data_IF_278228566778
#
_entry.id   IF_278228566778
#
_cell.length_a   1.000
_cell.length_b   1.000
_cell.length_c   1.000
_cell.angle_alpha   90.00
_cell.angle_beta   90.00
_cell.angle_gamma   90.00
#
_symmetry.space_group_name_H-M   'P 1'
#
loop_
_entity.id
_entity.type
_entity.pdbx_description
1 polymer ?
#
# COMPACT_ATOMS: atom_id res chain seq x y z
N UNK A 1 9.00 -17.73 -19.69
CA UNK A 1 9.42 -17.35 -18.60
C UNK A 1 9.58 -17.92 -17.76
N UNK A 2 10.89 -18.21 -16.75
CA UNK A 2 10.85 -18.85 -15.39
C UNK A 2 11.33 -17.92 -14.38
N UNK A 3 10.40 -18.25 -13.37
CA UNK A 3 10.43 -17.45 -12.00
C UNK A 3 11.97 -17.33 -11.30
N UNK A 4 12.55 -16.36 -11.61
CA UNK A 4 14.11 -16.33 -10.11
C UNK A 4 14.82 -16.36 -11.86
N UNK A 5 15.06 -16.49 -13.15
CA UNK A 5 15.38 -15.88 -14.28
C UNK A 5 15.77 -14.57 -14.55
N UNK A 6 16.90 -14.04 -14.87
CA UNK A 6 17.18 -12.94 -15.53
C UNK A 6 15.73 -12.09 -16.23
N UNK A 7 15.14 -13.10 -17.35
CA UNK A 7 13.71 -12.53 -17.71
C UNK A 7 12.53 -12.35 -17.07
N UNK A 8 12.85 -13.23 -15.94
CA UNK A 8 11.65 -12.79 -14.79
C UNK A 8 12.32 -11.16 -14.37
N UNK A 9 13.24 -11.02 -13.54
CA UNK A 9 13.95 -9.79 -13.63
C UNK A 9 13.38 -8.72 -14.38
N UNK A 10 13.58 -8.48 -15.21
CA UNK A 10 13.21 -7.84 -16.49
C UNK A 10 11.93 -7.41 -16.87
N UNK A 11 11.14 -8.11 -16.19
CA UNK A 11 9.67 -8.39 -16.77
C UNK A 11 8.85 -7.70 -15.38
N UNK A 12 9.30 -8.01 -14.21
CA UNK A 12 8.62 -6.99 -13.14
C UNK A 12 9.37 -5.92 -13.43
N UNK A 13 10.50 -5.37 -13.22
CA UNK A 13 11.09 -4.23 -13.60
C UNK A 13 10.51 -3.25 -14.96
N UNK A 14 10.44 -3.87 -15.85
CA UNK A 14 9.98 -2.98 -17.04
C UNK A 14 8.34 -3.05 -16.65
N UNK A 15 7.69 -3.77 -15.70
CA UNK A 15 6.34 -3.65 -15.87
C UNK A 15 6.07 -2.81 -15.08
N UNK A 16 7.08 -2.54 -14.02
CA UNK A 16 6.80 -1.29 -13.01
C UNK A 16 7.28 0.28 -14.05
N UNK A 17 8.29 0.23 -14.81
CA UNK A 17 8.96 1.38 -15.33
C UNK A 17 7.90 1.81 -16.81
N UNK A 18 7.43 0.87 -16.69
CA UNK A 18 6.45 1.10 -18.64
C UNK A 18 5.09 0.84 -18.30
N UNK A 19 4.61 1.17 -17.00
CA UNK A 19 2.97 1.28 -16.55
C UNK A 19 3.38 2.77 -15.67
N UNK A 20 4.04 3.82 -16.03
CA UNK A 20 4.27 4.45 -15.12
C UNK A 20 3.25 5.88 -15.49
N UNK A 21 2.41 6.24 -14.47
CA UNK A 21 1.85 7.06 -14.76
C UNK A 21 2.15 8.63 -14.18
N UNK A 22 2.80 9.42 -14.91
CA UNK A 22 3.50 10.52 -14.53
C UNK A 22 2.34 11.74 -14.26
N UNK A 23 0.99 11.71 -13.65
CA UNK A 23 0.16 12.62 -13.14
C UNK A 23 1.28 13.55 -11.99
N UNK A 24 0.44 14.87 -11.98
CA UNK A 24 1.78 15.64 -10.88
C UNK A 24 0.31 16.31 -10.15
N UNK A 25 0.38 15.73 -8.83
CA UNK A 25 0.05 16.26 -7.49
C UNK A 25 -0.86 18.07 -7.97
N UNK A 26 0.39 18.64 -8.22
CA UNK A 26 0.10 20.31 -7.69
C UNK A 26 -0.77 20.47 -9.41
N UNK A 27 -1.31 19.95 -10.02
CA UNK A 27 -2.25 20.30 -10.84
C UNK A 27 -3.75 19.66 -10.57
N UNK A 28 -4.09 18.54 -9.81
CA UNK A 28 -5.24 17.90 -9.48
C UNK A 28 -5.79 19.21 -8.90
N UNK A 29 -7.27 19.10 -9.52
CA UNK A 29 -8.21 19.92 -9.19
C UNK A 29 -9.20 19.32 -8.11
N UNK A 30 -8.99 19.57 -7.19
CA UNK A 30 -9.74 19.21 -5.97
C UNK A 30 -11.23 19.90 -6.04
N UNK A 31 -12.38 19.17 -6.31
CA UNK A 31 -13.63 19.65 -6.74
C UNK A 31 -14.01 20.13 -4.93
N UNK A 32 -14.90 20.92 -5.09
CA UNK A 32 -15.78 21.74 -4.13
C UNK A 32 -16.65 20.58 -3.71
N UNK A 33 -16.43 20.36 -1.91
CA UNK A 33 -17.20 19.38 -1.27
C UNK A 33 -18.66 19.80 -1.06
N UNK A 34 -19.88 19.26 -0.29
CA UNK A 34 -20.48 19.74 0.05
C UNK A 34 -20.34 19.59 1.40
N UNK A 35 -20.98 20.87 2.31
CA UNK A 35 -20.78 20.92 3.80
C UNK A 35 -20.91 19.36 4.57
N UNK A 36 -21.59 18.42 4.46
CA UNK A 36 -21.66 17.05 4.94
C UNK A 36 -20.01 16.23 4.61
N UNK A 37 -19.98 16.26 3.34
CA UNK A 37 -18.80 15.21 2.62
C UNK A 37 -17.33 16.30 3.60
N UNK A 38 -17.31 17.33 3.38
CA UNK A 38 -16.18 17.88 3.95
C UNK A 38 -16.05 17.91 5.04
N UNK A 39 -17.34 17.77 5.81
CA UNK A 39 -17.09 17.09 7.27
C UNK A 39 -16.66 15.96 7.51
N UNK A 40 -17.32 14.91 6.79
CA UNK A 40 -16.18 13.83 7.14
C UNK A 40 -15.52 13.37 6.51
N UNK A 41 -14.87 14.03 5.42
CA UNK A 41 -13.30 14.25 5.17
C UNK A 41 -12.47 14.83 6.02
N UNK A 42 -13.14 15.88 6.88
CA UNK A 42 -12.17 16.65 7.38
C UNK A 42 -12.34 16.02 9.13
N UNK A 43 -13.10 14.51 9.15
CA UNK A 43 -13.52 13.98 10.69
C UNK A 43 -12.87 12.96 10.72
N UNK A 44 -11.79 12.49 9.62
CA UNK A 44 -11.45 10.81 9.80
C UNK A 44 -9.87 11.22 10.68
N UNK A 45 -9.65 10.27 11.62
CA UNK A 45 -8.48 10.40 11.97
C UNK A 45 -7.60 9.58 11.51
N UNK A 46 -7.22 10.06 10.15
CA UNK A 46 -6.02 9.19 9.51
C UNK A 46 -5.21 10.36 8.29
N UNK A 47 -5.41 11.51 8.54
CA UNK A 47 -4.56 12.37 7.80
C UNK A 47 -3.13 12.38 8.17
N UNK A 48 -2.88 12.35 9.50
CA UNK A 48 -1.53 12.13 10.07
C UNK A 48 -0.37 10.96 9.17
N UNK A 49 -1.49 9.80 9.48
CA UNK A 49 -0.92 9.20 9.54
C UNK A 49 -0.76 8.56 8.01
N UNK A 50 -1.88 8.60 7.50
CA UNK A 50 -1.55 8.73 6.01
C UNK A 50 -0.42 9.48 5.46
N UNK A 51 -0.09 10.67 5.56
CA UNK A 51 1.23 11.56 5.26
C UNK A 51 2.62 10.90 5.57
N UNK A 52 2.71 10.40 7.18
CA UNK A 52 3.47 10.03 7.43
C UNK A 52 4.08 8.59 6.89
N UNK A 53 2.72 7.68 6.44
CA UNK A 53 3.09 6.44 6.50
C UNK A 53 4.13 7.02 4.86
N UNK A 54 3.23 7.48 4.20
CA UNK A 54 3.93 7.77 2.45
C UNK A 54 5.16 8.18 2.70
N UNK A 55 5.62 9.23 3.66
CA UNK A 55 7.05 9.82 3.96
C UNK A 55 7.79 8.68 4.83
N UNK A 56 7.55 7.75 5.10
CA UNK A 56 8.67 6.75 6.11
C UNK A 56 8.50 5.49 4.98
N UNK A 57 7.42 5.32 3.70
CA UNK A 57 7.52 4.66 3.02
C UNK A 57 8.91 4.82 1.69
N UNK A 58 8.54 6.05 1.39
CA UNK A 58 9.84 6.64 0.39
C UNK A 58 11.14 6.41 0.89
N UNK A 59 11.17 6.79 1.83
CA UNK A 59 12.67 7.19 2.44
C UNK A 59 13.15 5.16 2.59
N UNK A 60 12.04 4.70 3.15
CA UNK A 60 12.87 3.02 3.42
C UNK A 60 13.17 2.27 1.36
N UNK A 61 12.01 2.60 0.88
CA UNK A 61 12.15 2.50 -0.45
C UNK A 61 13.98 2.90 -1.08
N UNK A 62 13.71 4.10 -0.98
CA UNK A 62 15.17 4.95 -1.50
C UNK A 62 16.28 4.28 -0.60
N UNK A 63 16.22 4.18 0.29
CA UNK A 63 17.45 3.90 1.29
C UNK A 63 17.66 2.12 0.13
N UNK A 64 16.79 1.61 0.03
CA UNK A 64 17.43 0.12 -0.42
C UNK A 64 17.56 0.23 -1.99
N UNK A 65 16.91 1.23 -2.48
CA UNK A 65 17.46 1.30 -3.77
C UNK A 65 18.57 1.71 -4.13
N UNK A 66 19.38 2.55 -3.03
CA UNK A 66 20.32 3.01 -3.14
C UNK A 66 21.72 1.85 -2.84
N UNK A 67 21.09 0.46 -2.24
CA UNK A 67 22.29 -0.72 -1.61
C UNK A 67 22.32 -1.26 -3.12
N UNK A 68 21.54 -1.30 -3.96
CA UNK A 68 21.50 -2.14 -5.43
C UNK A 68 22.39 -1.76 -5.97
N UNK A 69 23.30 -3.09 -6.66
CA UNK A 69 24.07 -2.69 -7.81
C UNK A 69 23.72 -2.77 -9.14
N UNK A 70 22.51 -3.99 -9.67
CA UNK A 70 21.75 -4.28 -10.76
C UNK A 70 21.17 -2.83 -10.92
N UNK A 71 21.73 -2.31 -11.81
CA UNK A 71 20.94 -0.77 -12.63
C UNK A 71 19.67 -1.08 -13.24
N UNK A 72 18.82 -1.79 -14.00
CA UNK A 72 17.49 -2.00 -14.16
C UNK A 72 16.91 -2.35 -12.75
N UNK A 73 17.12 -3.21 -11.59
CA UNK A 73 16.16 -3.20 -10.40
C UNK A 73 16.38 -1.60 -9.94
N UNK A 74 17.94 -1.42 -9.63
CA UNK A 74 18.11 0.14 -8.52
C UNK A 74 16.48 0.75 -9.52
N UNK A 75 16.73 1.34 -10.41
CA UNK A 75 15.96 1.93 -11.59
C UNK A 75 14.18 1.85 -10.98
N UNK A 76 13.87 0.55 -10.94
CA UNK A 76 12.69 0.07 -10.84
C UNK A 76 12.77 0.66 -9.42
N UNK A 77 13.15 0.21 -8.50
CA UNK A 77 12.84 0.56 -6.73
C UNK A 77 13.36 2.32 -6.74
N UNK A 78 14.10 2.60 -6.99
CA UNK A 78 14.29 4.50 -7.51
C UNK A 78 12.47 5.10 -7.89
N UNK A 79 12.24 4.70 -9.09
CA UNK A 79 10.73 4.76 -9.45
C UNK A 79 9.90 4.55 -8.31
N UNK A 80 9.68 3.60 -7.59
CA UNK A 80 8.78 2.81 -6.48
C UNK A 80 9.45 4.37 -5.28
N UNK A 81 10.05 4.18 -5.04
CA UNK A 81 10.45 5.50 -4.17
C UNK A 81 9.95 6.89 -4.66
N UNK A 82 9.99 7.04 -5.51
CA UNK A 82 9.44 8.70 -5.70
C UNK A 82 7.61 8.28 -6.41
N UNK A 83 6.90 7.71 -6.33
CA UNK A 83 5.60 7.48 -7.05
C UNK A 83 5.30 7.09 -5.37
N UNK A 84 6.06 7.16 -4.37
CA UNK A 84 5.50 6.95 -2.61
C UNK A 84 5.81 8.03 -2.30
N UNK A 85 7.17 8.69 -2.64
CA UNK A 85 6.94 10.33 -2.48
C UNK A 85 5.74 10.86 -2.65
N UNK A 86 5.25 11.07 -4.23
CA UNK A 86 4.24 12.15 -4.65
C UNK A 86 3.18 11.53 -4.09
N UNK A 87 2.82 10.23 -3.35
CA UNK A 87 1.27 9.54 -2.44
C UNK A 87 1.44 10.40 -1.78
N UNK A 88 2.90 10.80 -0.65
CA UNK A 88 3.06 11.79 -0.11
C UNK A 88 2.20 13.22 -0.41
N UNK A 89 2.75 13.14 -1.41
CA UNK A 89 2.41 15.38 -1.72
C UNK A 89 0.89 14.98 -2.12
N UNK A 90 0.27 14.19 -2.49
CA UNK A 90 -0.88 14.44 -2.64
C UNK A 90 -1.76 14.38 -2.42
N UNK A 91 -1.70 13.48 -0.99
CA UNK A 91 -2.06 13.72 0.48
C UNK A 91 -2.01 15.26 0.59
N UNK A 92 -0.53 15.63 1.25
CA UNK A 92 -0.68 16.98 1.40
C UNK A 92 -1.53 17.89 1.08
N UNK A 93 -1.23 17.90 -0.06
CA UNK A 93 -2.65 18.81 -1.38
C UNK A 93 -3.80 18.92 -0.95
N UNK A 94 -4.35 17.46 -0.85
CA UNK A 94 -5.62 17.18 -0.41
C UNK A 94 -6.04 18.11 0.96
N UNK A 95 -4.98 17.73 2.16
CA UNK A 95 -5.31 17.95 3.35
C UNK A 95 -5.23 19.71 3.60
N UNK A 96 -4.36 20.14 2.58
CA UNK A 96 -4.05 21.85 2.74
C UNK A 96 -5.52 22.52 1.76
N UNK A 97 -5.75 21.74 0.88
CA UNK A 97 -7.11 22.27 -0.17
C UNK A 97 -8.63 22.35 0.48
N UNK A 98 -8.34 21.34 1.48
CA UNK A 98 -9.96 21.04 2.79
C UNK A 98 -9.47 21.47 4.04
N UNK A 99 -8.63 22.40 4.11
CA UNK A 99 -8.18 22.97 5.87
C UNK A 99 -7.95 22.35 6.49
N UNK A 100 -7.71 20.84 6.56
CA UNK A 100 -7.64 19.61 7.52
C UNK A 100 -6.02 20.20 7.80
N UNK A 101 -6.36 20.28 8.96
CA UNK A 101 -5.04 20.78 10.24
C UNK A 101 -3.89 18.96 10.25
N UNK A 102 -2.98 19.19 10.06
CA UNK A 102 -1.83 18.06 10.34
C UNK A 102 -0.70 18.39 11.57
N UNK A 103 -0.66 17.89 12.27
CA UNK A 103 0.33 17.38 13.00
C UNK A 103 1.79 17.06 12.49
N UNK A 104 2.74 18.27 13.46
CA UNK A 104 3.81 18.20 12.95
C UNK A 104 4.80 17.47 12.51
N UNK A 105 5.47 17.11 10.61
CA UNK A 105 5.67 15.82 10.22
C UNK A 105 6.83 15.76 11.27
N UNK A 106 7.23 14.28 11.23
CA UNK A 106 8.51 13.89 12.11
C UNK A 106 9.23 13.83 11.04
N UNK A 107 10.81 13.85 11.44
CA UNK A 107 11.99 13.35 10.82
C UNK A 107 12.13 12.03 10.10
N UNK A 108 12.08 11.53 8.77
CA UNK A 108 12.67 10.29 8.30
C UNK A 108 13.21 9.53 8.06
N UNK A 109 14.12 9.38 9.21
CA UNK A 109 15.84 8.89 8.92
C UNK A 109 15.69 7.36 8.39
N UNK A 110 16.80 7.54 7.51
CA UNK A 110 17.35 6.53 6.70
C UNK A 110 17.41 5.09 7.63
N UNK A 111 16.72 3.90 7.28
CA UNK A 111 16.81 2.76 8.07
C UNK A 111 18.33 2.24 8.50
N UNK A 112 18.53 1.41 8.99
CA UNK A 112 19.47 0.64 9.92
C UNK A 112 19.31 -0.60 8.95
N UNK A 113 18.64 -0.94 8.78
CA UNK A 113 18.76 -2.13 7.75
C UNK A 113 17.53 -1.87 6.73
N UNK A 114 18.07 -1.38 5.43
CA UNK A 114 17.52 -1.16 4.22
C UNK A 114 16.54 -2.32 4.01
N UNK A 115 17.09 -3.38 3.65
CA UNK A 115 16.25 -4.76 3.04
C UNK A 115 15.54 -4.94 4.19
N UNK A 116 15.75 -5.05 5.39
CA UNK A 116 14.52 -5.51 6.39
C UNK A 116 13.23 -4.37 6.16
N UNK A 117 13.54 -3.02 6.20
CA UNK A 117 12.60 -2.07 5.77
C UNK A 117 11.81 -2.10 4.90
N UNK A 118 12.39 -2.60 3.62
CA UNK A 118 11.39 -3.00 2.32
C UNK A 118 11.16 -3.86 2.31
N UNK A 119 11.19 -5.16 3.03
CA UNK A 119 10.91 -6.12 3.11
C UNK A 119 9.66 -5.97 3.82
N UNK A 120 9.48 -5.37 5.21
CA UNK A 120 8.33 -4.89 5.62
C UNK A 120 7.52 -4.03 5.01
N UNK A 121 8.08 -2.88 4.28
CA UNK A 121 7.21 -2.32 3.74
C UNK A 121 5.87 -2.93 2.60
N UNK A 122 7.06 -3.36 1.62
CA UNK A 122 6.34 -4.07 0.92
C UNK A 122 4.76 -5.15 1.63
N UNK A 123 5.47 -5.71 2.27
CA UNK A 123 4.54 -6.91 3.06
C UNK A 123 3.49 -6.42 3.53
N UNK A 124 3.84 -5.17 3.94
CA UNK A 124 2.69 -4.29 4.72
C UNK A 124 1.60 -3.65 3.10
N UNK A 125 2.11 -2.82 2.53
CA UNK A 125 1.67 -2.62 1.73
C UNK A 125 0.36 -3.49 0.96
N UNK A 126 0.86 -5.15 1.02
CA UNK A 126 0.08 -6.52 0.25
C UNK A 126 -0.98 -6.42 0.89
N UNK A 127 -1.33 -6.05 3.00
CA UNK A 127 -2.22 -5.94 3.22
C UNK A 127 -3.21 -4.54 3.21
N UNK A 128 -2.13 -3.63 2.95
CA UNK A 128 -2.73 -2.16 2.84
C UNK A 128 -3.87 -1.85 1.71
N UNK A 129 -2.83 -1.98 0.43
CA UNK A 129 -3.91 -2.27 -0.47
C UNK A 129 -5.07 -2.84 -0.85
N UNK A 130 -4.95 -4.14 -0.68
CA UNK A 130 -5.78 -5.38 -0.27
C UNK A 130 -7.39 -4.90 0.17
N UNK A 131 -7.19 -4.26 1.49
CA UNK A 131 -8.08 -3.53 2.11
C UNK A 131 -8.49 -2.23 1.55
N UNK A 132 -7.68 -1.50 0.91
CA UNK A 132 -8.11 0.14 0.19
C UNK A 132 -8.72 -0.33 -0.61
N UNK A 133 -8.46 -0.94 -1.29
CA UNK A 133 -9.46 -1.25 -3.06
C UNK A 133 -10.81 -1.29 -2.80
N UNK A 134 -11.00 -2.32 -1.80
CA UNK A 134 -12.35 -2.45 -1.22
C UNK A 134 -12.59 -1.13 -0.36
N UNK A 135 -12.26 -0.75 0.07
CA UNK A 135 -12.93 0.58 1.30
C UNK A 135 -13.00 1.70 -0.17
N UNK A 136 -11.84 1.51 -0.74
CA UNK A 136 -12.61 2.81 -1.69
C UNK A 136 -13.47 2.94 -3.10
N UNK A 137 -13.74 1.12 -3.23
CA UNK A 137 -14.72 1.17 -3.98
C UNK A 137 -16.04 1.18 -2.95
N UNK A 138 -16.17 0.61 -2.18
CA UNK A 138 -17.01 0.62 -0.98
C UNK A 138 -17.86 2.21 -1.20
N UNK A 139 -16.36 3.12 -0.90
CA UNK A 139 -16.71 4.66 -0.70
C UNK A 139 -17.26 5.10 -2.46
N UNK A 140 -17.07 4.87 -3.33
CA UNK A 140 -17.45 5.47 -4.44
C UNK A 140 -19.21 5.14 -4.83
N UNK A 141 -19.18 3.66 -4.25
CA UNK A 141 -20.82 2.77 -4.33
C UNK A 141 -21.75 3.51 -4.01
N UNK A 142 -21.18 3.87 -2.14
CA UNK A 142 -22.17 4.71 -1.88
C UNK A 142 -22.32 6.11 -1.53
N UNK A 143 -21.40 6.62 -2.60
CA UNK A 143 -22.02 8.11 -2.83
C UNK A 143 -21.14 8.43 -1.17
N UNK A 144 -20.51 7.59 -0.12
CA UNK A 144 -19.97 8.28 1.15
C UNK A 144 -19.32 9.93 0.55
N UNK A 145 -18.38 9.95 -0.02
CA UNK A 145 -17.65 10.77 -0.75
C UNK A 145 -17.84 11.05 -2.48
N UNK A 146 -18.21 12.04 -3.10
CA UNK A 146 -18.12 12.43 -4.14
C UNK A 146 -17.27 12.11 -5.30
N UNK A 147 -17.60 11.35 -5.97
CA UNK A 147 -17.37 10.55 -7.79
C UNK A 147 -16.09 11.38 -7.74
N UNK A 148 -16.35 12.70 -8.25
CA UNK A 148 -15.34 13.14 -8.24
C UNK A 148 -14.05 13.61 -7.27
N UNK A 149 -14.27 13.48 -6.35
CA UNK A 149 -13.27 13.22 -5.41
C UNK A 149 -12.08 11.68 -5.16
N UNK A 150 -13.11 10.74 -4.87
CA UNK A 150 -12.75 9.21 -5.12
C UNK A 150 -11.84 9.50 -6.56
N UNK A 151 -12.41 9.54 -7.78
CA UNK A 151 -11.72 9.65 -8.83
C UNK A 151 -10.18 10.36 -8.87
N UNK A 152 -10.05 11.55 -7.95
CA UNK A 152 -8.55 11.90 -8.16
C UNK A 152 -7.56 10.90 -7.77
N UNK A 153 -7.94 10.08 -6.63
CA UNK A 153 -7.23 9.03 -6.35
C UNK A 153 -6.58 7.74 -6.76
N UNK A 154 -7.63 7.51 -8.10
CA UNK A 154 -7.56 6.30 -9.11
C UNK A 154 -6.02 5.88 -9.40
N UNK A 155 -5.13 7.34 -10.08
CA UNK A 155 -3.79 6.75 -10.26
C UNK A 155 -2.84 6.65 -9.09
N UNK A 156 -3.21 6.94 -7.97
CA UNK A 156 -2.87 6.31 -6.87
C UNK A 156 -2.60 5.00 -6.29
N UNK A 157 -4.13 4.65 -6.15
CA UNK A 157 -4.37 3.07 -5.66
C UNK A 157 -4.74 1.97 -7.37
N UNK A 158 -3.96 2.81 -8.20
CA UNK A 158 -3.18 1.79 -9.24
C UNK A 158 -1.81 1.91 -9.11
N UNK A 159 -1.28 2.39 -8.58
CA UNK A 159 0.20 2.60 -8.21
C UNK A 159 0.29 1.55 -7.20
N UNK A 160 -0.47 1.77 -6.41
CA UNK A 160 -0.40 0.64 -5.27
C UNK A 160 -0.35 -0.61 -5.74
N UNK A 161 -1.42 -1.42 -6.27
CA UNK A 161 -1.53 -1.89 -7.27
C UNK A 161 -0.29 -2.50 -8.18
N UNK A 162 0.47 -1.57 -8.83
CA UNK A 162 1.92 -1.95 -9.39
C UNK A 162 3.11 -2.10 -8.19
N UNK A 163 2.60 -1.69 -6.84
CA UNK A 163 4.23 -1.79 -6.08
C UNK A 163 3.83 -3.17 -5.42
N UNK A 164 2.47 -3.23 -5.05
CA UNK A 164 2.58 -4.74 -4.36
C UNK A 164 2.80 -5.73 -5.82
N UNK A 165 2.72 -6.11 -6.78
CA UNK A 165 2.67 -6.43 -7.87
C UNK A 165 4.44 -7.21 -8.10
N UNK A 166 5.24 -5.96 -8.31
CA UNK A 166 6.54 -5.45 -8.33
C UNK A 166 7.44 -6.65 -7.29
N UNK A 167 7.05 -5.72 -5.65
CA UNK A 167 7.13 -6.36 -4.40
C UNK A 167 7.26 -7.79 -4.49
N UNK A 168 6.05 -8.28 -4.56
CA UNK A 168 5.90 -10.49 -4.93
C UNK A 168 6.78 -10.74 -6.00
N UNK A 169 6.81 -10.16 -7.25
CA UNK A 169 8.12 -10.77 -8.01
C UNK A 169 9.20 -10.69 -7.37
N UNK A 170 9.83 -9.42 -7.14
CA UNK A 170 10.83 -9.22 -6.66
C UNK A 170 11.39 -10.31 -5.09
N UNK A 171 10.84 -10.02 -4.10
CA UNK A 171 10.76 -11.30 -3.03
C UNK A 171 10.96 -12.56 -3.80
N UNK A 172 10.12 -12.61 -4.27
CA UNK A 172 10.63 -14.54 -5.15
C UNK A 172 11.55 -14.42 -5.90
N UNK A 173 12.04 -13.96 -6.88
CA UNK A 173 13.24 -13.53 -7.74
C UNK A 173 14.34 -13.60 -6.44
N UNK A 174 14.56 -12.52 -6.03
CA UNK A 174 15.54 -12.57 -4.53
C UNK A 174 15.96 -13.64 -3.75
N UNK A 175 14.89 -14.11 -3.47
CA UNK A 175 14.96 -15.39 -2.36
C UNK A 175 15.34 -16.66 -3.59
N UNK A 176 15.66 -16.40 -4.70
CA UNK A 176 16.02 -17.57 -5.63
C UNK A 176 17.17 -17.78 -6.43
N UNK A 177 17.59 -15.63 -6.67
CA UNK A 177 18.74 -15.62 -6.81
C UNK A 177 19.93 -15.68 -5.54
N UNK A 178 19.11 -15.87 -4.37
CA UNK A 178 20.28 -16.27 -2.96
C UNK A 178 20.85 -17.22 -3.01
N UNK A 179 21.86 -17.28 -2.51
CA UNK A 179 22.70 -18.81 -2.16
C UNK A 179 21.95 -19.08 -1.37
N UNK A 180 21.60 -20.64 -1.66
CA UNK A 180 20.74 -21.61 -0.87
C UNK A 180 20.84 -21.89 0.57
N UNK A 181 22.09 -21.78 1.01
CA UNK A 181 22.15 -21.31 2.85
C UNK A 181 21.71 -20.51 3.77
N UNK A 182 21.46 -18.79 2.36
CA UNK A 182 21.16 -17.80 3.30
C UNK A 182 19.33 -17.64 3.29
N UNK A 183 18.65 -18.76 2.09
CA UNK A 183 17.31 -19.04 2.07
C UNK A 183 16.76 -19.24 3.61
N UNK A 184 17.59 -20.11 4.57
CA UNK A 184 16.43 -20.25 5.91
C UNK A 184 16.83 -19.26 6.95
N UNK A 185 17.57 -18.28 6.85
CA UNK A 185 17.94 -16.98 7.28
C UNK A 185 16.66 -16.27 6.49
N UNK A 186 16.92 -16.16 5.30
CA UNK A 186 15.72 -14.92 4.68
C UNK A 186 13.83 -15.52 4.79
N UNK A 187 14.03 -16.92 5.42
CA UNK A 187 12.68 -17.08 5.88
C UNK A 187 12.32 -17.04 6.92
N UNK A 188 13.33 -16.66 7.97
CA UNK A 188 13.10 -16.34 9.76
C UNK A 188 12.92 -15.00 9.75
N UNK A 189 13.54 -14.11 8.96
CA UNK A 189 13.42 -12.71 8.63
C UNK A 189 11.69 -12.52 7.94
N UNK A 190 11.68 -13.04 7.19
CA UNK A 190 9.92 -12.83 6.81
C UNK A 190 9.23 -13.28 7.85
N UNK A 191 9.31 -14.57 8.65
CA UNK A 191 8.45 -14.89 9.50
C UNK A 191 8.25 -13.80 10.57
N UNK A 192 9.92 -13.14 10.53
CA UNK A 192 9.66 -11.96 12.39
C UNK A 192 8.99 -10.79 11.75
N UNK A 193 8.82 -10.12 10.11
CA UNK A 193 8.13 -9.17 9.96
C UNK A 193 6.62 -9.60 9.66
N UNK A 194 6.30 -10.87 9.23
CA UNK A 194 4.82 -11.46 9.88
C UNK A 194 4.27 -11.33 11.41
N UNK A 195 5.02 -11.52 12.02
CA UNK A 195 5.11 -11.67 13.29
C UNK A 195 4.95 -10.11 13.70
N UNK A 196 5.71 -9.03 13.37
CA UNK A 196 5.57 -7.99 13.83
C UNK A 196 4.54 -7.01 13.09
N UNK A 197 3.83 -7.11 11.91
CA UNK A 197 3.22 -6.70 10.88
C UNK A 197 1.58 -7.18 11.88
N UNK A 198 1.18 -8.48 11.92
CA UNK A 198 0.09 -9.12 13.00
C UNK A 198 0.03 -8.35 14.37
N UNK A 199 1.07 -8.49 15.20
CA UNK A 199 1.50 -7.73 16.40
C UNK A 199 1.10 -6.13 16.31
N UNK A 200 1.40 -5.67 15.32
CA UNK A 200 1.20 -3.78 14.77
C UNK A 200 -0.61 -3.88 15.47
N UNK A 201 -0.61 -4.60 14.24
CA UNK A 201 -2.94 -4.98 14.22
C UNK A 201 -3.20 -5.25 14.95
N UNK A 202 -2.61 -6.18 15.98
CA UNK A 202 -3.30 -6.13 17.36
C UNK A 202 -3.50 -5.57 18.21
N UNK A 203 -2.17 -5.10 18.10
CA UNK A 203 -1.68 -3.25 19.11
C UNK A 203 -3.21 -2.51 19.10
N UNK A 204 -2.85 -2.07 17.41
CA UNK A 204 -3.85 -1.37 17.46
C UNK A 204 -5.65 -1.48 17.93
N UNK A 205 -6.15 -2.49 17.58
CA UNK A 205 -7.49 -2.87 17.65
C UNK A 205 -7.58 -2.97 19.23
N UNK A 206 -6.25 -3.01 20.13
CA UNK A 206 -6.83 -3.14 21.89
C UNK A 206 -6.84 -1.92 21.90
N UNK A 207 -6.19 -0.61 21.05
CA UNK A 207 -6.00 0.70 21.67
C UNK A 207 -4.87 0.75 22.64
N UNK A 208 -3.68 -0.27 22.32
CA UNK A 208 -2.18 -0.39 23.08
C UNK A 208 -1.51 0.75 22.68
N UNK A 209 -1.65 0.77 21.33
CA UNK A 209 -0.61 2.18 20.61
C UNK A 209 -1.33 3.68 20.84
N UNK A 210 -1.32 3.84 21.95
CA UNK A 210 -1.83 5.61 22.63
C UNK A 210 -0.69 6.08 22.12
N UNK A 211 0.48 6.23 21.85
CA UNK A 211 1.38 6.69 22.03
C UNK A 211 1.35 7.62 20.74
N UNK A 212 0.71 7.58 20.00
CA UNK A 212 0.15 8.66 17.99
C UNK A 212 2.12 8.56 17.63
N UNK A 213 2.61 6.90 17.65
CA UNK A 213 3.41 6.63 17.17
C UNK A 213 2.59 6.22 15.42
N UNK A 214 2.77 6.91 14.41
CA UNK A 214 2.24 6.64 13.00
C UNK A 214 3.15 5.47 12.44
N UNK A 215 2.01 3.92 12.77
CA UNK A 215 2.50 2.91 12.24
C UNK A 215 1.99 2.47 10.88
N UNK A 216 2.28 2.04 9.89
CA UNK A 216 1.79 1.41 8.58
C UNK A 216 0.41 1.07 8.83
N UNK A 217 0.51 -0.06 9.78
CA UNK A 217 -0.83 -0.56 9.96
C UNK A 217 -2.14 0.55 10.55
N UNK A 218 -1.58 1.45 10.87
CA UNK A 218 -3.13 2.31 11.85
C UNK A 218 -3.67 2.89 10.69
N UNK A 219 -2.70 2.59 9.39
CA UNK A 219 -3.98 3.46 7.94
C UNK A 219 -5.36 2.81 8.04
N UNK A 220 -4.83 1.59 7.74
CA UNK A 220 -6.13 0.91 7.49
C UNK A 220 -6.92 0.48 8.67
N UNK A 221 -6.67 0.46 9.63
CA UNK A 221 -7.95 0.28 10.71
C UNK A 221 -8.58 1.56 10.73
N UNK A 222 -7.67 2.76 11.20
CA UNK A 222 -8.48 4.05 10.86
C UNK A 222 -9.41 4.09 9.84
N UNK A 223 -9.29 3.79 8.94
CA UNK A 223 -10.27 4.02 7.39
C UNK A 223 -11.18 2.96 7.32
N UNK A 224 -11.16 1.97 7.94
CA UNK A 224 -11.94 0.34 8.09
C UNK A 224 -13.08 1.02 9.26
N UNK A 225 -12.97 1.88 10.59
CA UNK A 225 -13.84 1.78 11.18
C UNK A 225 -14.73 2.75 11.18
N UNK A 226 -14.37 4.01 9.95
CA UNK A 226 -15.53 4.87 9.47
C UNK A 226 -15.87 5.05 8.23
N UNK A 227 -15.36 4.35 7.09
CA UNK A 227 -15.54 4.10 5.54
C UNK A 227 -16.85 3.14 5.52
N UNK A 228 -16.60 1.98 7.03
CA UNK A 228 -17.01 0.54 6.93
C UNK A 228 -18.52 0.43 7.47
N UNK A 229 -19.63 1.58 7.85
CA UNK A 229 -20.60 1.51 8.25
C UNK A 229 -21.55 1.37 7.61
N UNK A 230 -21.35 1.61 5.77
CA UNK A 230 -22.42 1.28 5.31
C UNK A 230 -22.67 -0.20 4.19
N UNK A 231 -21.82 -1.25 4.79
CA UNK A 231 -21.68 -2.18 4.21
C UNK A 231 -21.24 -2.91 5.39
N UNK A 232 -21.80 -4.39 5.62
CA UNK A 232 -21.43 -5.55 6.41
C UNK A 232 -20.46 -5.77 6.19
N UNK A 233 -19.33 -6.27 7.21
CA UNK A 233 -17.73 -6.74 7.24
C UNK A 233 -17.96 -7.77 6.17
N UNK A 234 -18.87 -9.00 5.63
CA UNK A 234 -18.69 -9.81 4.75
C UNK A 234 -19.21 -9.43 3.29
N UNK A 235 -19.71 -8.70 3.00
CA UNK A 235 -19.96 -7.60 1.50
C UNK A 235 -18.29 -7.13 1.45
N UNK A 236 -17.42 -5.95 2.54
CA UNK A 236 -16.64 -5.13 2.37
C UNK A 236 -15.25 -5.99 1.96
N UNK A 237 -15.17 -7.65 2.58
CA UNK A 237 -14.24 -8.16 2.26
C UNK A 237 -14.40 -8.69 1.37
N UNK A 238 -15.80 -9.22 0.35
CA UNK A 238 -16.47 -9.90 -0.79
C UNK A 238 -15.75 -8.59 -1.77
N UNK A 239 -15.73 -7.55 -1.56
CA UNK A 239 -15.41 -6.52 -2.38
C UNK A 239 -14.14 -6.59 -2.49
N UNK A 240 -13.28 -6.57 -1.71
CA UNK A 240 -11.50 -5.98 -1.72
C UNK A 240 -10.86 -7.58 -2.57
N UNK A 241 -11.71 -8.85 -2.46
CA UNK A 241 -11.64 -9.83 -3.33
C UNK A 241 -11.65 -9.27 -4.68
N UNK A 242 -12.26 -9.30 -5.03
CA UNK A 242 -12.86 -8.46 -6.73
C UNK A 242 -12.21 -7.72 -7.05
N UNK A 243 -12.11 -6.65 -6.07
CA UNK A 243 -10.96 -5.09 -6.67
C UNK A 243 -9.51 -5.39 -6.59
N UNK A 244 -8.99 -6.22 -5.76
CA UNK A 244 -7.56 -7.01 -5.97
C UNK A 244 -7.56 -7.73 -7.02
N UNK A 245 -8.88 -8.73 -7.78
CA UNK A 245 -8.51 -9.38 -9.02
C UNK A 245 -8.48 -8.31 -10.28
N UNK A 246 -9.43 -7.69 -9.79
CA UNK A 246 -9.54 -6.59 -10.97
C UNK A 246 -8.57 -5.65 -11.36
N UNK A 247 -7.96 -5.01 -10.24
CA UNK A 247 -6.93 -4.12 -10.24
C UNK A 247 -5.13 -4.62 -10.86
N UNK A 248 -5.64 -5.93 -10.46
CA UNK A 248 -4.07 -6.53 -11.15
C UNK A 248 -4.34 -7.74 -12.33
N UNK A 249 -5.71 -7.31 -13.29
CA UNK A 249 -5.89 -8.10 -14.22
C UNK A 249 -5.37 -7.75 -15.78
N UNK A 250 -5.07 -6.58 -15.46
CA UNK A 250 -4.04 -5.62 -16.77
C UNK A 250 -3.21 -6.01 -16.90
N UNK A 251 -2.34 -6.57 -16.11
CA UNK A 251 -0.76 -6.80 -16.03
C UNK A 251 -0.74 -8.14 -16.87
N UNK A 252 0.75 -8.46 -17.43
CA UNK A 252 0.85 -9.60 -17.89
C UNK A 252 0.73 -11.36 -16.45
N UNK A 253 0.03 -11.73 -17.38
CA UNK A 253 -0.78 -13.09 -16.19
C UNK A 253 0.54 -14.29 -15.85
N UNK A 254 1.88 -14.03 -16.96
CA UNK A 254 3.41 -14.63 -15.72
C UNK A 254 3.67 -14.19 -14.71
N UNK A 255 3.59 -12.58 -14.68
CA UNK A 255 3.86 -12.22 -13.14
C UNK A 255 3.25 -13.19 -12.52
N UNK A 256 4.18 -13.24 -11.01
CA UNK A 256 2.92 -13.95 -9.58
C UNK A 256 2.08 -12.31 -9.11
N UNK A 257 1.29 -12.60 -7.94
CA UNK A 257 -0.01 -12.11 -7.63
C UNK A 257 0.54 -12.25 -5.83
N UNK A 258 0.15 -11.79 -5.22
CA UNK A 258 -0.02 -11.64 -3.69
C UNK A 258 -1.11 -11.96 -3.61
N UNK A 259 -1.09 -13.21 -2.71
CA UNK A 259 -2.36 -14.15 -3.04
C UNK A 259 -2.63 -14.85 -1.24
N UNK A 260 -1.63 -14.11 -0.71
CA UNK A 260 -2.11 -14.22 0.81
C UNK A 260 -3.07 -13.50 1.72
N UNK A 261 -3.85 -12.64 1.03
CA UNK A 261 -5.01 -11.96 1.81
C UNK A 261 -6.09 -11.99 0.89
N UNK A 262 -5.86 -12.27 -0.63
CA UNK A 262 -6.96 -12.99 -1.54
C UNK A 262 -7.43 -14.30 -0.74
N UNK A 263 -6.68 -14.91 -0.16
CA UNK A 263 -6.93 -16.74 0.29
C UNK A 263 -7.42 -16.67 1.75
N UNK A 264 -6.80 -15.53 2.64
CA UNK A 264 -7.56 -15.51 3.87
C UNK A 264 -8.62 -14.88 3.50
N UNK A 265 -9.05 -13.92 2.95
CA UNK A 265 -10.66 -13.59 2.90
C UNK A 265 -11.60 -14.57 2.24
N UNK A 266 -11.70 -14.91 1.03
CA UNK A 266 -12.00 -15.95 0.85
C UNK A 266 -12.17 -17.41 1.71
N UNK A 267 -11.10 -17.86 2.56
CA UNK A 267 -11.42 -18.47 3.55
C UNK A 267 -12.29 -18.22 4.20
N UNK A 268 -12.19 -17.19 4.96
CA UNK A 268 -13.18 -16.21 5.95
C UNK A 268 -14.49 -16.03 5.61
N UNK A 269 -14.39 -15.69 4.05
CA UNK A 269 -16.39 -15.50 3.24
C UNK A 269 -16.66 -16.93 3.83
N UNK A 270 -16.12 -18.56 3.39
CA UNK A 270 -16.83 -19.50 3.91
C UNK A 270 -17.59 -19.70 4.88
N UNK A 271 -16.76 -18.80 5.97
CA UNK A 271 -17.07 -19.33 7.58
C UNK A 271 -18.48 -18.27 7.93
N UNK A 272 -18.39 -16.69 7.27
CA UNK A 272 -18.76 -15.82 7.69
C UNK A 272 -20.46 -16.05 7.32
N UNK A 273 -21.61 -15.75 8.31
CA UNK A 273 -22.87 -16.41 8.00
C UNK A 273 -23.30 -14.88 6.43
N UNK A 274 -24.15 -15.29 6.00
CA UNK A 274 -24.37 -14.60 5.02
C UNK A 274 -25.68 -13.66 4.90
#
# INVERSE_FOLDING_TARGET
MRIGSEDHKQMFCRMLLETHNPYKPAVINWPPLAPDALKRLTSLPIWDIAVQTEGRASIRVATYAATLQDPLLREAIEMDAAEEARHKHVLSRLVAAYGIELAPEPEYPAPRDPEWAWMFTGYSECIDSFFAFGLFRSAQQSGYFPEALVETFEPVIQEEARHILFFINWVTWYRRTMPWWRRPWHSLRVAAIWAKLVWDRIAIAKGIDADGVAHDSNFLAANSATIGDGLNARQLLALCVVENEQRMSGYDARLLRPLMMPRLARLALRFMKK
#
